data_IF_701306845324
#
_entry.id   IF_701306845324
#
_cell.length_a   1.000
_cell.length_b   1.000
_cell.length_c   1.000
_cell.angle_alpha   90.00
_cell.angle_beta   90.00
_cell.angle_gamma   90.00
#
_symmetry.space_group_name_H-M   'P 1'
#
loop_
_entity.id
_entity.type
_entity.pdbx_description
1 polymer ?
#
# COMPACT_ATOMS: atom_id res chain seq x y z
N UNK A 1 44.97 -44.10 -20.59
CA UNK A 1 46.27 -42.79 -20.52
C UNK A 1 45.57 -41.86 -19.83
N UNK A 2 45.78 -41.64 -18.49
CA UNK A 2 46.65 -40.68 -17.85
C UNK A 2 46.13 -39.34 -17.66
N UNK A 3 46.12 -38.45 -17.14
CA UNK A 3 47.00 -37.87 -16.14
C UNK A 3 45.82 -37.16 -15.19
N UNK A 4 46.51 -37.86 -13.82
CA UNK A 4 45.77 -36.63 -12.67
C UNK A 4 46.92 -35.46 -12.12
N UNK A 5 46.22 -34.20 -11.94
CA UNK A 5 47.27 -33.29 -10.92
C UNK A 5 45.84 -32.62 -10.17
N UNK A 6 45.79 -32.78 -8.98
CA UNK A 6 46.20 -32.38 -7.84
C UNK A 6 46.69 -31.31 -7.67
N UNK A 7 45.87 -30.46 -7.43
CA UNK A 7 46.59 -29.11 -6.29
C UNK A 7 45.67 -28.09 -5.47
N UNK A 8 45.91 -29.26 -4.12
CA UNK A 8 45.40 -28.71 -2.88
C UNK A 8 46.00 -26.70 -2.96
N UNK A 9 45.59 -25.82 -1.94
CA UNK A 9 46.42 -25.22 -1.49
C UNK A 9 45.34 -24.87 -0.41
N UNK A 10 46.12 -25.11 0.90
CA UNK A 10 45.55 -24.48 2.10
C UNK A 10 45.57 -22.49 2.24
N UNK A 11 44.72 -22.40 2.96
CA UNK A 11 45.34 -21.52 3.89
C UNK A 11 44.02 -21.34 4.86
N UNK A 12 44.26 -21.72 5.96
CA UNK A 12 42.73 -21.40 7.19
C UNK A 12 43.39 -20.30 7.66
N UNK A 13 43.41 -18.58 7.21
CA UNK A 13 43.30 -17.51 8.52
C UNK A 13 42.82 -17.39 9.01
N UNK A 14 42.97 -17.24 10.79
CA UNK A 14 42.14 -16.83 11.63
C UNK A 14 42.35 -15.35 11.73
N UNK A 15 41.45 -14.54 11.30
CA UNK A 15 41.35 -13.46 11.84
C UNK A 15 40.84 -12.87 13.05
N UNK A 16 41.52 -13.39 13.74
CA UNK A 16 41.64 -12.78 15.75
C UNK A 16 41.82 -11.24 15.58
N UNK A 17 40.74 -10.30 15.29
CA UNK A 17 40.80 -9.01 15.45
C UNK A 17 40.52 -8.78 17.03
N UNK A 18 40.77 -8.44 17.91
CA UNK A 18 40.23 -7.35 18.94
C UNK A 18 39.58 -6.08 18.84
N UNK A 19 38.41 -6.40 19.11
CA UNK A 19 37.64 -5.14 19.37
C UNK A 19 37.78 -4.38 20.53
N UNK A 20 38.50 -3.02 20.25
CA UNK A 20 38.35 -2.16 21.79
C UNK A 20 36.65 -2.42 22.48
N UNK A 21 37.19 -2.06 23.36
CA UNK A 21 35.95 -2.12 24.76
C UNK A 21 35.28 -0.82 24.91
N UNK A 22 34.34 0.02 24.19
CA UNK A 22 33.80 0.92 24.67
C UNK A 22 33.56 1.32 25.50
N UNK A 23 33.58 3.03 26.86
CA UNK A 23 34.00 2.94 27.94
C UNK A 23 32.33 2.87 28.59
N UNK A 24 32.26 2.12 29.41
CA UNK A 24 31.18 2.55 30.56
C UNK A 24 30.76 3.62 30.62
N UNK A 25 29.16 3.71 30.49
CA UNK A 25 28.46 5.18 31.50
C UNK A 25 28.63 4.68 33.10
N UNK A 26 29.34 5.79 33.94
CA UNK A 26 29.44 5.51 35.35
C UNK A 26 27.38 6.64 35.15
N UNK A 27 27.07 5.82 36.37
CA UNK A 27 26.38 5.92 37.39
C UNK A 27 25.03 7.49 37.30
N UNK A 28 23.94 6.39 37.20
CA UNK A 28 23.01 7.25 37.99
C UNK A 28 22.33 6.07 38.56
N UNK A 29 21.94 6.39 40.22
CA UNK A 29 21.50 5.32 40.92
C UNK A 29 20.01 5.45 40.88
N UNK A 30 18.90 4.82 41.04
CA UNK A 30 17.50 4.78 41.88
C UNK A 30 16.49 5.76 41.09
N UNK A 31 15.41 4.86 40.62
CA UNK A 31 14.12 4.76 41.04
C UNK A 31 13.18 3.29 40.74
N UNK A 32 13.06 3.10 41.68
CA UNK A 32 12.44 1.93 42.33
C UNK A 32 11.61 0.47 41.39
N UNK A 33 12.19 -0.57 42.58
CA UNK A 33 11.36 -1.94 42.22
C UNK A 33 9.86 -2.01 42.31
N UNK A 34 9.26 -2.05 41.37
CA UNK A 34 7.65 -2.80 41.83
C UNK A 34 7.36 -3.67 41.04
N UNK A 35 8.27 -5.04 41.14
CA UNK A 35 8.32 -6.42 40.69
C UNK A 35 6.63 -6.61 41.07
N UNK A 36 5.40 -7.05 39.99
CA UNK A 36 4.64 -7.50 40.58
C UNK A 36 5.19 -8.68 39.82
N UNK A 37 5.24 -9.84 40.69
CA UNK A 37 4.83 -11.60 40.76
C UNK A 37 3.48 -11.68 40.36
N UNK A 38 3.32 -12.24 39.09
CA UNK A 38 2.53 -12.64 38.21
C UNK A 38 2.72 -14.00 38.70
N UNK A 39 2.05 -14.94 38.63
CA UNK A 39 2.22 -16.76 39.10
C UNK A 39 1.97 -16.84 37.44
N UNK A 40 3.27 -18.20 37.22
CA UNK A 40 3.55 -18.77 35.98
C UNK A 40 2.30 -19.81 36.27
N UNK A 41 1.39 -19.52 35.11
CA UNK A 41 0.32 -20.30 34.43
C UNK A 41 1.12 -21.03 33.41
N UNK A 42 1.37 -22.45 33.88
CA UNK A 42 0.78 -23.76 32.96
C UNK A 42 0.92 -22.63 30.93
N UNK A 43 2.15 -23.34 30.88
CA UNK A 43 2.46 -23.22 29.37
C UNK A 43 1.77 -24.26 28.49
N UNK A 44 0.81 -24.31 28.44
CA UNK A 44 -0.22 -25.66 27.43
C UNK A 44 0.65 -25.43 26.41
N UNK A 45 1.41 -26.21 25.55
CA UNK A 45 1.71 -26.89 24.86
C UNK A 45 0.51 -26.88 23.71
N UNK A 46 -0.01 -25.83 22.99
CA UNK A 46 -1.21 -26.26 21.73
C UNK A 46 -0.38 -26.92 20.68
N UNK A 47 0.00 -28.00 20.63
CA UNK A 47 0.59 -28.46 18.77
C UNK A 47 -0.93 -28.54 18.46
N UNK A 48 -1.28 -27.45 17.74
CA UNK A 48 -2.40 -27.19 16.73
C UNK A 48 -1.70 -27.27 15.02
N UNK A 49 -1.45 -28.91 14.81
CA UNK A 49 -1.52 -28.97 13.45
C UNK A 49 -3.07 -28.24 13.28
N UNK A 50 -3.44 -27.60 12.67
CA UNK A 50 -4.56 -26.89 12.41
C UNK A 50 -4.50 -26.67 10.89
N UNK A 51 -5.48 -27.82 10.01
CA UNK A 51 -6.25 -27.08 9.17
C UNK A 51 -6.58 -26.03 9.02
N UNK A 52 -6.59 -24.72 8.36
CA UNK A 52 -7.25 -23.41 8.04
C UNK A 52 -8.33 -23.29 8.22
N UNK A 53 -8.80 -23.62 9.27
CA UNK A 53 -10.45 -24.25 9.92
C UNK A 53 -11.17 -22.39 9.64
N UNK A 54 -12.25 -22.79 9.30
CA UNK A 54 -13.34 -21.54 9.34
C UNK A 54 -12.53 -20.63 9.75
N UNK A 55 -13.02 -19.16 8.90
CA UNK A 55 -12.55 -17.77 9.54
C UNK A 55 -13.00 -17.00 11.00
N UNK A 56 -12.59 -17.56 11.95
CA UNK A 56 -13.04 -16.81 13.17
C UNK A 56 -13.13 -15.55 12.92
N UNK A 57 -14.24 -15.12 13.51
CA UNK A 57 -14.14 -13.52 13.30
C UNK A 57 -13.65 -13.05 14.34
N UNK A 58 -12.53 -12.53 14.46
CA UNK A 58 -11.75 -12.07 16.10
C UNK A 58 -12.27 -10.53 15.89
N UNK A 59 -13.24 -9.69 17.28
CA UNK A 59 -13.01 -8.49 17.39
C UNK A 59 -11.94 -7.49 17.37
N UNK A 60 -12.15 -6.65 16.41
CA UNK A 60 -11.26 -5.67 16.66
C UNK A 60 -9.83 -6.11 15.79
N UNK A 61 -9.87 -7.38 14.86
CA UNK A 61 -8.62 -7.66 13.73
C UNK A 61 -8.31 -6.71 12.76
N UNK A 62 -7.40 -6.86 12.53
CA UNK A 62 -7.02 -6.03 11.40
C UNK A 62 -6.49 -6.71 10.14
N UNK A 63 -6.60 -6.42 9.10
CA UNK A 63 -6.23 -6.78 7.54
C UNK A 63 -4.69 -6.10 7.37
N UNK A 64 -3.82 -6.41 7.48
CA UNK A 64 -2.72 -5.75 6.95
C UNK A 64 -2.66 -6.31 5.37
N UNK A 65 -2.23 -5.68 4.45
CA UNK A 65 -1.94 -6.30 3.21
C UNK A 65 -0.88 -5.20 2.77
N UNK A 66 0.71 -6.21 1.69
CA UNK A 66 1.29 -6.18 1.23
C UNK A 66 1.09 -5.90 0.09
N UNK A 67 1.11 -4.76 -0.59
CA UNK A 67 0.90 -5.37 -2.31
C UNK A 67 2.37 -5.44 -2.80
N UNK A 68 2.32 -6.45 -4.18
CA UNK A 68 3.44 -6.75 -4.96
C UNK A 68 3.03 -8.34 -6.02
N UNK A 69 3.94 -8.48 -6.82
CA UNK A 69 3.31 -9.26 -7.53
C UNK A 69 4.15 -10.92 -7.30
N UNK A 70 3.68 -11.94 -7.42
CA UNK A 70 3.55 -13.11 -7.01
C UNK A 70 5.32 -13.81 -8.41
N UNK A 71 5.87 -14.32 -7.84
CA UNK A 71 6.65 -15.25 -8.29
C UNK A 71 8.14 -14.50 -8.48
N UNK A 72 9.44 -15.39 -8.00
CA UNK A 72 10.76 -14.81 -7.72
C UNK A 72 11.41 -13.59 -9.14
N UNK A 73 10.57 -13.82 -9.70
CA UNK A 73 11.03 -12.76 -10.79
C UNK A 73 11.09 -10.90 -10.66
N UNK A 74 10.23 -10.93 -9.21
CA UNK A 74 9.62 -10.05 -8.68
C UNK A 74 9.85 -9.91 -7.16
N UNK A 75 10.77 -10.17 -7.11
CA UNK A 75 11.51 -10.45 -5.83
C UNK A 75 12.02 -9.02 -5.15
N UNK A 76 12.18 -8.53 -4.33
CA UNK A 76 13.05 -7.09 -4.42
C UNK A 76 12.94 -5.97 -5.23
N UNK A 77 12.06 -6.33 -6.23
CA UNK A 77 10.97 -4.78 -6.88
C UNK A 77 10.78 -3.84 -6.36
N UNK A 78 10.74 -2.93 -6.67
CA UNK A 78 10.14 -1.66 -5.86
C UNK A 78 8.84 -1.86 -5.66
N UNK A 79 7.90 -2.24 -6.72
CA UNK A 79 6.43 -2.83 -6.93
C UNK A 79 6.01 -3.75 -5.50
N UNK A 80 7.51 -4.79 -5.31
CA UNK A 80 7.10 -5.30 -3.93
C UNK A 80 7.35 -5.02 -2.89
N UNK A 81 7.60 -3.36 -2.49
CA UNK A 81 8.16 -2.86 -1.51
C UNK A 81 7.04 -3.56 -0.31
N UNK A 82 5.87 -3.73 -0.78
CA UNK A 82 4.66 -3.82 0.04
C UNK A 82 4.67 -5.82 0.70
N UNK A 83 4.94 -6.13 0.20
CA UNK A 83 5.23 -7.89 0.26
C UNK A 83 6.82 -7.73 1.52
N UNK A 84 7.78 -7.27 1.05
CA UNK A 84 8.96 -6.80 1.59
C UNK A 84 8.73 -6.14 3.13
N UNK A 85 7.68 -5.36 3.44
CA UNK A 85 7.55 -4.50 4.72
C UNK A 85 6.79 -5.36 5.66
N UNK A 86 5.66 -6.45 4.71
CA UNK A 86 5.11 -7.65 5.72
C UNK A 86 6.28 -8.66 5.92
N UNK A 87 7.26 -9.06 5.16
CA UNK A 87 7.77 -10.12 5.35
C UNK A 87 8.74 -9.84 6.22
N UNK A 88 9.51 -8.31 6.53
CA UNK A 88 9.90 -7.95 7.73
C UNK A 88 9.05 -8.21 9.05
N UNK A 89 8.22 -7.21 9.30
CA UNK A 89 7.03 -6.98 10.02
C UNK A 89 6.60 -8.72 10.79
N UNK A 90 6.19 -9.29 9.89
CA UNK A 90 5.94 -11.04 9.87
C UNK A 90 7.16 -11.79 11.40
N UNK A 91 8.39 -11.27 10.47
CA UNK A 91 9.58 -11.90 10.67
C UNK A 91 9.94 -11.68 11.99
N UNK A 92 9.85 -10.12 12.19
CA UNK A 92 10.01 -9.29 13.53
C UNK A 92 8.73 -9.62 15.11
N UNK A 93 7.73 -10.00 14.15
CA UNK A 93 6.70 -10.35 15.71
C UNK A 93 6.63 -12.00 15.59
N UNK A 94 7.21 -12.74 15.08
CA UNK A 94 7.21 -13.98 15.30
C UNK A 94 5.92 -14.59 14.35
N UNK A 95 5.21 -14.31 13.05
CA UNK A 95 4.42 -14.71 12.50
C UNK A 95 4.71 -15.59 11.08
N UNK A 96 4.05 -16.75 10.78
CA UNK A 96 4.66 -17.70 10.35
C UNK A 96 3.85 -17.07 8.97
N UNK A 97 3.57 -17.59 7.96
CA UNK A 97 3.75 -17.50 7.01
C UNK A 97 2.42 -18.67 6.34
N UNK A 98 1.13 -19.09 6.13
CA UNK A 98 0.51 -20.03 4.96
C UNK A 98 0.16 -19.66 3.89
N UNK A 99 0.29 -20.57 2.94
CA UNK A 99 -0.71 -20.49 1.72
C UNK A 99 -2.14 -20.39 2.19
N UNK A 100 -2.75 -19.58 1.74
CA UNK A 100 -4.79 -19.16 1.57
C UNK A 100 -4.94 -19.57 0.25
N UNK A 101 -4.93 -20.80 -0.36
CA UNK A 101 -5.10 -20.94 -1.85
C UNK A 101 -6.76 -20.58 -2.64
N UNK A 102 -7.65 -20.34 -1.36
CA UNK A 102 -9.01 -19.91 -1.76
C UNK A 102 -8.93 -18.57 -1.65
N UNK A 103 -8.09 -18.08 -1.09
CA UNK A 103 -7.91 -16.45 -1.06
C UNK A 103 -6.69 -15.55 -1.74
N UNK A 104 -6.58 -16.57 -2.74
CA UNK A 104 -5.45 -16.29 -3.55
C UNK A 104 -3.79 -15.61 -3.00
N UNK A 105 -3.71 -15.68 -1.71
CA UNK A 105 -3.10 -15.10 -0.91
C UNK A 105 -1.78 -15.90 -0.10
N UNK A 106 -0.86 -15.66 0.81
CA UNK A 106 -0.19 -16.02 1.85
C UNK A 106 -0.72 -15.27 2.74
N UNK A 107 -1.26 -16.10 3.91
CA UNK A 107 -1.45 -15.46 5.18
C UNK A 107 -0.70 -15.52 6.61
N UNK A 108 -0.42 -14.54 7.87
CA UNK A 108 -0.18 -14.47 8.67
C UNK A 108 -0.89 -14.15 9.75
N UNK A 109 -1.47 -15.20 10.83
CA UNK A 109 -2.52 -14.94 11.81
C UNK A 109 -1.55 -13.94 13.31
N UNK A 110 -1.68 -13.65 13.58
CA UNK A 110 -1.15 -13.39 14.93
C UNK A 110 -1.34 -11.91 15.43
N UNK A 111 -0.57 -11.66 16.52
CA UNK A 111 -0.78 -10.04 16.91
C UNK A 111 0.26 -9.77 17.42
N UNK A 112 0.11 -7.77 16.57
CA UNK A 112 1.41 -6.88 16.94
C UNK A 112 0.63 -6.05 18.18
N UNK A 113 2.02 -5.71 18.90
CA UNK A 113 1.43 -5.00 20.08
C UNK A 113 0.08 -5.28 21.13
N UNK A 114 -0.44 -6.49 21.05
CA UNK A 114 -1.85 -6.96 21.59
C UNK A 114 -2.67 -6.65 20.98
N UNK A 115 -2.78 -6.40 19.43
CA UNK A 115 -3.57 -6.29 18.71
C UNK A 115 -3.90 -7.38 17.65
N UNK A 116 -5.07 -8.39 17.64
CA UNK A 116 -4.90 -9.27 16.67
C UNK A 116 -5.10 -8.54 15.15
N UNK A 117 -4.40 -9.14 14.28
CA UNK A 117 -4.09 -8.91 12.95
C UNK A 117 -3.99 -10.12 12.12
N UNK A 118 -4.33 -9.80 10.84
CA UNK A 118 -4.11 -11.23 9.66
C UNK A 118 -3.10 -10.54 8.76
N UNK A 119 -1.91 -10.18 8.54
CA UNK A 119 -1.27 -10.50 7.24
C UNK A 119 -1.43 -11.29 5.71
N UNK A 120 -1.38 -9.93 5.13
CA UNK A 120 -1.77 -10.87 3.60
C UNK A 120 -0.74 -10.32 2.67
N UNK A 121 -0.47 -11.08 1.63
CA UNK A 121 0.05 -10.96 0.73
C UNK A 121 -0.75 -11.70 -0.43
N UNK A 122 -1.26 -11.14 -1.45
CA UNK A 122 -2.05 -11.81 -2.06
C UNK A 122 -1.16 -12.34 -3.38
N UNK A 123 -1.59 -13.42 -3.76
CA UNK A 123 -0.94 -14.32 -4.94
C UNK A 123 -1.23 -13.72 -6.30
N UNK A 124 -1.94 -12.81 -6.51
CA UNK A 124 -2.78 -12.24 -7.54
C UNK A 124 -1.33 -11.17 -8.27
N UNK A 125 -1.63 -11.08 -10.09
CA UNK A 125 -0.87 -10.06 -9.92
C UNK A 125 -1.63 -8.66 -10.10
N UNK A 126 -0.89 -7.42 -9.95
CA UNK A 126 -1.20 -6.05 -8.98
C UNK A 126 -2.39 -5.62 -9.43
N UNK A 127 -2.47 -5.68 -10.63
CA UNK A 127 -3.97 -5.40 -10.95
C UNK A 127 -5.61 -6.21 -10.84
N UNK A 128 -5.00 -6.82 -9.88
CA UNK A 128 -6.25 -8.02 -9.39
C UNK A 128 -5.78 -8.37 -7.75
N UNK A 129 -5.30 -7.43 -6.93
CA UNK A 129 -4.72 -7.89 -5.91
C UNK A 129 -6.02 -7.56 -4.95
N UNK A 130 -7.41 -6.42 -5.46
CA UNK A 130 -8.85 -6.53 -4.71
C UNK A 130 -9.50 -7.79 -4.46
N UNK A 131 -9.48 -8.66 -6.01
CA UNK A 131 -10.30 -9.96 -5.51
C UNK A 131 -9.72 -10.70 -4.44
N UNK A 132 -8.28 -10.86 -3.78
CA UNK A 132 -7.86 -11.60 -2.97
C UNK A 132 -8.34 -10.34 -1.43
N UNK A 133 -8.07 -9.48 -1.14
CA UNK A 133 -8.36 -8.11 -0.47
C UNK A 133 -9.68 -8.74 0.17
N UNK A 134 -10.54 -8.66 -0.86
CA UNK A 134 -11.92 -8.80 -1.10
C UNK A 134 -12.91 -10.01 -0.63
N UNK A 135 -12.02 -11.12 -0.73
CA UNK A 135 -12.39 -12.41 -0.59
C UNK A 135 -11.90 -12.99 1.18
N UNK A 136 -10.54 -12.04 1.53
CA UNK A 136 -10.34 -11.76 3.04
C UNK A 136 -11.37 -11.33 3.70
N UNK A 137 -11.34 -10.01 3.48
CA UNK A 137 -12.70 -9.36 4.28
C UNK A 137 -13.65 -9.78 4.68
N UNK A 138 -14.02 -10.60 3.51
CA UNK A 138 -15.59 -11.55 3.75
C UNK A 138 -15.53 -12.62 4.79
N UNK A 139 -14.34 -13.34 4.51
CA UNK A 139 -14.26 -14.40 5.27
C UNK A 139 -13.67 -14.57 6.78
N UNK A 140 -13.15 -13.50 6.97
CA UNK A 140 -12.41 -13.20 8.57
C UNK A 140 -13.73 -11.61 9.04
N UNK A 141 -14.92 -11.42 8.21
CA UNK A 141 -15.44 -10.31 8.91
C UNK A 141 -14.76 -8.79 9.08
N UNK A 142 -13.93 -8.90 8.53
CA UNK A 142 -12.94 -7.25 8.73
C UNK A 142 -13.78 -6.22 7.95
N UNK A 143 -13.72 -5.30 8.52
CA UNK A 143 -14.52 -3.82 7.73
C UNK A 143 -13.39 -2.99 7.38
N UNK A 144 -13.80 -2.41 6.25
CA UNK A 144 -12.95 -1.60 5.80
C UNK A 144 -12.08 -0.86 6.63
N UNK A 145 -13.02 -0.03 8.00
CA UNK A 145 -11.89 0.41 8.50
C UNK A 145 -11.13 -0.03 9.16
N UNK A 146 -10.78 -1.36 9.01
CA UNK A 146 -9.68 -2.10 9.81
C UNK A 146 -8.34 -2.78 8.70
N UNK A 147 -9.12 -2.03 7.78
CA UNK A 147 -8.10 -2.57 5.98
C UNK A 147 -6.62 -1.33 6.21
N UNK A 148 -5.70 -2.07 6.16
CA UNK A 148 -4.07 -0.99 6.23
C UNK A 148 -3.47 -1.75 4.91
N UNK A 149 -3.11 -0.70 3.95
CA UNK A 149 -2.06 -1.68 2.96
C UNK A 149 -1.29 -0.69 2.91
N UNK A 150 -0.35 -1.50 2.46
CA UNK A 150 1.37 -1.13 2.25
C UNK A 150 1.93 -0.59 0.91
N UNK A 151 2.21 0.19 0.51
CA UNK A 151 2.30 -0.14 -1.57
C UNK A 151 3.61 0.23 -1.85
N UNK A 152 4.18 0.74 -2.58
CA UNK A 152 4.95 1.58 -3.20
C UNK A 152 4.89 3.00 -3.90
N UNK A 153 5.44 3.92 -3.84
CA UNK A 153 4.82 5.31 -4.53
C UNK A 153 5.66 6.41 -4.93
N UNK A 154 5.32 6.45 -6.28
CA UNK A 154 5.71 7.65 -6.93
C UNK A 154 6.18 8.85 -6.68
N UNK A 155 5.32 9.09 -5.92
CA UNK A 155 5.29 10.28 -5.87
C UNK A 155 5.79 11.15 -4.30
N UNK A 156 6.11 9.71 -3.45
CA UNK A 156 7.25 10.11 -2.56
C UNK A 156 8.78 9.71 -2.11
N UNK A 157 9.39 10.41 -2.47
CA UNK A 157 10.74 10.08 -1.84
C UNK A 157 11.65 9.31 -1.47
N UNK A 158 12.45 8.52 -2.56
CA UNK A 158 12.98 7.54 -2.27
C UNK A 158 13.01 7.41 -0.58
N UNK A 159 13.05 6.47 0.05
CA UNK A 159 13.67 6.39 1.58
C UNK A 159 12.48 6.95 2.68
N UNK A 160 11.63 7.72 2.34
CA UNK A 160 10.44 8.40 2.68
C UNK A 160 8.83 7.57 2.82
N UNK A 161 8.45 7.69 3.88
CA UNK A 161 7.37 7.35 4.20
C UNK A 161 6.34 7.98 4.77
N UNK A 162 4.95 7.80 4.21
CA UNK A 162 3.69 8.29 4.08
C UNK A 162 2.79 7.83 5.01
N UNK A 163 1.70 8.67 5.66
CA UNK A 163 0.25 7.80 5.99
C UNK A 163 -0.08 8.15 5.28
N UNK A 164 -1.69 7.85 5.00
CA UNK A 164 -3.19 8.41 4.25
C UNK A 164 -4.29 7.73 4.88
N UNK A 165 -5.19 7.81 5.43
CA UNK A 165 -6.69 7.32 5.71
C UNK A 165 -7.25 7.62 4.70
N UNK A 166 -7.88 7.79 3.52
CA UNK A 166 -8.33 8.40 2.34
C UNK A 166 -7.78 8.97 1.56
N UNK A 167 -7.98 8.91 -0.30
CA UNK A 167 -8.05 9.22 -1.27
C UNK A 167 -7.38 8.44 -2.55
N UNK A 168 -7.39 8.84 -3.95
CA UNK A 168 -7.17 8.39 -5.38
C UNK A 168 -6.08 7.09 -5.38
N UNK A 169 -6.18 6.69 -5.95
CA UNK A 169 -5.01 5.33 -6.50
C UNK A 169 -3.72 5.98 -6.89
N UNK A 170 -4.06 7.33 -6.78
CA UNK A 170 -2.46 8.01 -7.52
C UNK A 170 -1.68 7.09 -8.86
N UNK A 171 -2.72 6.63 -9.12
CA UNK A 171 -1.91 5.75 -10.61
C UNK A 171 -1.61 4.47 -10.55
N UNK A 172 -1.41 4.13 -9.13
CA UNK A 172 -1.29 2.79 -8.58
C UNK A 172 -2.44 1.66 -8.78
N UNK A 173 -1.92 0.46 -9.85
CA UNK A 173 -3.18 -0.57 -10.16
C UNK A 173 -3.83 -1.52 -8.85
N UNK A 174 -3.13 -1.64 -8.57
CA UNK A 174 -3.18 -2.89 -6.95
C UNK A 174 -4.72 -1.40 -6.13
N UNK A 175 -3.69 -0.43 -5.73
CA UNK A 175 -4.74 0.46 -4.82
C UNK A 175 -6.26 0.64 -5.72
N UNK A 176 -6.11 0.87 -7.11
CA UNK A 176 -7.27 0.65 -8.06
C UNK A 176 -8.18 -0.06 -7.53
N UNK A 177 -7.56 -1.24 -8.00
CA UNK A 177 -8.34 -2.49 -7.82
C UNK A 177 -9.03 -2.89 -6.41
N UNK A 178 -7.95 -2.44 -5.36
CA UNK A 178 -9.10 -2.63 -3.85
C UNK A 178 -9.78 -1.37 -3.72
N UNK A 179 -9.67 -0.30 -4.05
CA UNK A 179 -11.20 0.69 -4.34
C UNK A 179 -12.17 0.15 -4.57
N UNK A 180 -12.27 -0.38 -5.90
CA UNK A 180 -12.82 -0.89 -7.07
C UNK A 180 -13.58 -2.25 -6.22
N UNK A 181 -13.00 -2.90 -5.49
CA UNK A 181 -13.60 -4.31 -5.43
C UNK A 181 -14.23 -4.53 -3.78
N UNK A 182 -13.20 -3.52 -2.68
CA UNK A 182 -13.24 -3.90 -1.40
C UNK A 182 -14.18 -2.85 -0.97
N UNK A 183 -13.93 -1.60 -1.18
CA UNK A 183 -14.56 -0.58 -0.34
C UNK A 183 -15.25 0.45 -0.86
N UNK A 184 -15.51 0.31 -2.68
CA UNK A 184 -16.53 1.41 -3.16
C UNK A 184 -16.23 2.98 -2.89
N UNK A 185 -15.43 2.62 -1.71
CA UNK A 185 -15.08 4.60 -1.66
C UNK A 185 -13.48 4.30 -1.33
N UNK A 186 -13.15 5.18 -1.39
CA UNK A 186 -11.26 5.71 -0.88
C UNK A 186 -11.32 6.03 0.27
N UNK A 187 -11.51 5.31 1.34
CA UNK A 187 -11.55 5.69 2.50
C UNK A 187 -11.07 4.45 3.38
N UNK A 188 -9.70 3.83 3.49
CA UNK A 188 -8.47 2.80 4.23
C UNK A 188 -7.41 3.30 4.67
N UNK A 189 -6.85 3.15 5.77
CA UNK A 189 -5.38 3.01 5.72
C UNK A 189 -4.11 2.65 5.09
N UNK A 190 -3.60 3.67 4.41
CA UNK A 190 -2.31 3.28 3.58
C UNK A 190 -0.87 4.09 4.73
N UNK A 191 -0.14 2.90 4.25
CA UNK A 191 1.55 2.79 3.94
C UNK A 191 1.67 2.74 2.98
N UNK A 192 2.47 4.77 2.56
CA UNK A 192 3.21 4.58 1.15
C UNK A 192 4.72 4.75 1.55
N UNK A 193 5.00 3.61 0.56
CA UNK A 193 6.53 3.47 0.66
C UNK A 193 6.95 3.88 -0.70
N UNK A 194 8.18 5.38 -0.63
CA UNK A 194 8.29 5.83 -1.60
C UNK A 194 9.20 5.63 -1.97
N UNK A 195 9.63 5.24 -3.27
CA UNK A 195 10.05 4.70 -4.73
C UNK A 195 10.61 5.50 -5.83
N UNK A 196 10.05 7.05 -5.31
CA UNK A 196 11.04 8.12 -6.22
C UNK A 196 10.23 7.92 -7.62
N UNK A 197 10.00 8.95 -8.70
CA UNK A 197 9.85 8.99 -9.74
C UNK A 197 10.70 8.51 -10.80
N UNK A 198 10.45 7.52 -11.99
CA UNK A 198 12.04 7.23 -12.37
C UNK A 198 12.65 8.48 -13.47
N UNK A 199 13.69 8.40 -13.79
CA UNK A 199 14.71 9.36 -14.51
C UNK A 199 13.77 9.32 -16.03
N UNK A 200 14.08 10.84 -16.42
CA UNK A 200 13.68 10.83 -17.40
C UNK A 200 13.85 9.50 -19.00
N UNK A 201 12.93 9.59 -19.57
CA UNK A 201 13.27 8.35 -20.39
C UNK A 201 13.04 6.99 -19.98
N UNK A 202 12.64 6.81 -18.78
CA UNK A 202 12.94 5.61 -18.05
C UNK A 202 10.88 5.57 -18.12
N UNK A 203 10.44 4.32 -18.61
CA UNK A 203 8.81 4.25 -18.44
C UNK A 203 8.87 3.98 -17.18
N UNK A 204 6.94 4.18 -16.49
CA UNK A 204 7.08 3.75 -15.31
C UNK A 204 7.05 2.45 -15.26
N UNK A 205 6.59 1.30 -16.09
CA UNK A 205 5.96 0.12 -15.82
C UNK A 205 7.49 -0.70 -15.42
N UNK A 206 8.78 -0.25 -16.59
CA UNK A 206 10.32 -0.28 -15.99
C UNK A 206 10.60 -0.48 -14.71
N UNK A 207 10.44 0.49 -14.45
CA UNK A 207 10.50 1.22 -12.95
C UNK A 207 10.25 0.53 -11.71
N UNK A 208 8.97 0.30 -11.85
CA UNK A 208 8.78 -0.28 -10.46
C UNK A 208 8.85 -1.88 -10.49
N UNK A 209 8.67 -1.98 -11.81
CA UNK A 209 9.18 -3.49 -11.56
C UNK A 209 10.82 -4.00 -11.82
N UNK A 210 11.68 -3.05 -11.44
CA UNK A 210 13.03 -3.01 -11.51
C UNK A 210 13.31 -2.96 -9.82
N UNK A 211 14.40 -3.54 -9.71
CA UNK A 211 14.72 -3.77 -8.28
C UNK A 211 15.95 -2.21 -7.87
N UNK A 212 15.57 -1.66 -6.80
CA UNK A 212 16.41 -0.95 -6.01
C UNK A 212 18.21 -1.24 -6.32
N UNK A 213 18.60 -0.01 -7.10
CA UNK A 213 19.72 0.16 -7.42
C UNK A 213 20.57 0.50 -5.96
N UNK A 214 22.19 -0.06 -5.59
CA UNK A 214 23.11 0.07 -5.04
C UNK A 214 22.77 1.27 -3.98
N UNK A 215 22.80 2.24 -4.72
CA UNK A 215 22.68 3.62 -3.93
C UNK A 215 21.15 3.90 -3.41
N UNK A 216 20.38 3.62 -3.79
CA UNK A 216 18.76 3.76 -3.26
C UNK A 216 18.93 2.55 -2.07
N UNK A 217 19.15 1.04 -2.57
CA UNK A 217 19.47 0.03 -1.30
C UNK A 217 20.28 0.90 0.18
N UNK A 218 21.20 1.70 -0.37
CA UNK A 218 22.10 2.03 0.81
C UNK A 218 21.33 3.04 1.47
N UNK A 219 20.47 4.09 0.36
CA UNK A 219 19.85 4.90 1.27
C UNK A 219 18.67 4.69 1.76
N UNK A 220 18.10 3.71 1.36
CA UNK A 220 17.15 3.28 2.60
C UNK A 220 17.28 2.41 3.81
N UNK A 221 18.60 1.90 3.70
CA UNK A 221 19.54 1.38 4.92
C UNK A 221 19.94 2.88 5.72
N UNK A 222 20.35 3.22 4.95
CA UNK A 222 20.97 4.49 6.26
C UNK A 222 19.69 5.18 6.37
N UNK A 223 18.61 5.33 6.36
CA UNK A 223 17.62 6.15 6.93
C UNK A 223 16.55 5.02 7.67
N UNK A 224 16.86 3.67 7.89
CA UNK A 224 15.95 3.03 8.29
C UNK A 224 14.83 2.94 7.75
N UNK A 225 14.46 3.10 6.43
CA UNK A 225 13.23 2.64 6.03
C UNK A 225 12.47 1.86 5.87
N UNK A 226 13.03 0.20 6.19
CA UNK A 226 12.31 -0.66 5.96
C UNK A 226 11.27 -0.61 8.09
N UNK A 227 11.90 0.03 8.36
CA UNK A 227 12.17 -0.16 10.17
C UNK A 227 10.92 1.12 10.07
N UNK A 228 11.11 1.81 9.97
CA UNK A 228 9.70 3.03 9.94
C UNK A 228 8.47 2.77 9.21
N UNK A 229 8.51 1.95 8.34
CA UNK A 229 7.58 1.52 7.59
C UNK A 229 6.67 0.60 8.43
N UNK A 230 7.48 -0.47 8.88
CA UNK A 230 6.95 -1.59 9.97
C UNK A 230 6.54 -0.74 11.31
N UNK A 231 7.59 0.43 11.87
CA UNK A 231 6.77 1.53 12.91
C UNK A 231 5.50 2.09 12.66
N UNK A 232 4.90 2.93 11.27
CA UNK A 232 4.05 3.20 10.88
C UNK A 232 2.74 2.54 11.05
N UNK A 233 2.84 0.87 10.57
CA UNK A 233 1.80 0.28 10.79
C UNK A 233 1.68 -0.34 12.26
N UNK A 234 2.41 -0.41 13.12
CA UNK A 234 2.07 -0.18 14.36
C UNK A 234 1.89 0.64 15.16
N UNK A 235 2.19 1.88 14.77
CA UNK A 235 1.59 3.13 15.37
C UNK A 235 0.29 3.57 14.92
N UNK A 236 -0.37 2.55 13.82
CA UNK A 236 -1.99 2.62 13.14
C UNK A 236 -2.38 1.94 14.41
N UNK A 237 -1.94 1.04 14.53
CA UNK A 237 -2.63 -0.21 15.44
C UNK A 237 -2.86 0.29 16.61
N UNK A 238 -1.73 0.83 17.60
CA UNK A 238 -1.29 0.89 18.59
C UNK A 238 -2.26 3.04 19.26
N UNK A 239 -1.63 3.77 18.16
CA UNK A 239 -2.25 4.92 18.71
C UNK A 239 -3.61 5.22 18.06
N UNK A 240 -3.79 4.61 16.57
CA UNK A 240 -4.68 4.80 15.56
C UNK A 240 -4.34 5.66 14.77
N UNK A 241 -4.69 5.47 13.35
CA UNK A 241 -4.98 6.48 12.36
C UNK A 241 -3.99 7.67 12.49
N UNK A 242 -5.30 8.81 12.91
CA UNK A 242 -4.70 10.15 13.04
C UNK A 242 -3.68 10.36 13.86
N UNK A 243 -3.35 9.94 14.98
CA UNK A 243 -2.20 10.16 15.72
C UNK A 243 -1.00 8.98 14.83
N UNK A 244 -0.85 8.70 14.42
CA UNK A 244 0.27 7.69 13.98
C UNK A 244 0.37 8.41 12.26
N UNK A 245 -0.58 9.21 11.84
CA UNK A 245 -0.24 9.74 10.63
C UNK A 245 0.18 11.20 11.04
N UNK A 246 -0.04 12.19 12.38
CA UNK A 246 0.72 13.16 12.76
C UNK A 246 2.22 13.06 12.69
N UNK A 247 2.48 11.65 13.33
CA UNK A 247 3.69 11.46 13.71
C UNK A 247 4.81 11.21 12.38
N UNK A 248 4.23 10.41 11.63
CA UNK A 248 5.38 10.15 10.09
C UNK A 248 5.03 11.00 9.10
N UNK A 249 4.09 11.63 8.93
CA UNK A 249 4.03 12.45 8.05
C UNK A 249 4.55 14.14 8.06
N UNK A 250 5.07 14.14 10.06
CA UNK A 250 5.73 15.48 10.53
C UNK A 250 7.19 15.37 9.87
N UNK A 251 7.74 14.36 9.99
CA UNK A 251 9.48 13.93 9.63
C UNK A 251 9.44 14.65 8.46
N UNK A 252 8.15 14.61 7.17
CA UNK A 252 8.64 14.80 5.78
C UNK A 252 8.40 15.80 5.00
N UNK A 253 7.98 17.02 6.67
CA UNK A 253 7.81 18.55 6.42
C UNK A 253 8.71 19.01 6.30
N UNK A 254 9.26 20.06 4.64
CA UNK A 254 10.61 20.31 4.07
C UNK A 254 9.70 21.54 4.96
N UNK A 255 10.59 22.58 5.40
CA UNK A 255 9.77 23.86 5.37
C UNK A 255 9.48 24.60 4.41
N UNK A 256 7.85 25.12 4.97
CA UNK A 256 7.58 25.89 3.72
C UNK A 256 8.14 26.66 3.06
N UNK A 257 8.80 26.95 1.83
CA UNK A 257 9.30 28.40 1.35
C UNK A 257 8.39 29.24 1.66
N UNK A 258 9.11 30.33 2.30
CA UNK A 258 7.95 31.62 3.06
C UNK A 258 7.22 32.13 1.50
N UNK A 259 5.95 32.03 1.85
CA UNK A 259 4.48 32.74 0.90
C UNK A 259 5.29 33.89 0.21
N UNK A 260 5.73 33.63 -0.87
CA UNK A 260 5.86 35.17 -1.69
C UNK A 260 4.91 36.53 -1.59
N UNK A 261 5.15 36.96 -1.23
CA UNK A 261 4.26 38.13 -1.12
C UNK A 261 3.00 38.05 -2.20
N UNK A 262 1.81 38.34 -2.09
CA UNK A 262 0.78 37.73 -3.36
C UNK A 262 0.91 39.67 -3.69
N UNK A 263 1.23 39.59 -4.83
CA UNK A 263 1.16 40.89 -5.61
C UNK A 263 -0.31 41.46 -6.01
N UNK A 264 -0.14 42.49 -5.66
CA UNK A 264 -1.47 43.03 -5.31
C UNK A 264 -2.15 42.80 -6.72
N UNK A 265 -3.48 42.30 -6.61
CA UNK A 265 -4.15 42.52 -7.84
C UNK A 265 -4.50 43.86 -8.07
N UNK A 266 -4.17 44.12 -9.22
CA UNK A 266 -4.70 45.40 -10.20
C UNK A 266 -6.41 44.98 -10.06
N UNK A 267 -6.37 46.67 -10.02
CA UNK A 267 -8.18 46.84 -9.86
C UNK A 267 -9.07 46.34 -11.19
N UNK A 268 -9.63 45.79 -10.62
CA UNK A 268 -10.64 45.01 -12.08
C UNK A 268 -11.40 46.54 -12.49
N UNK A 269 -11.02 46.56 -14.24
CA UNK A 269 -11.29 48.31 -14.78
C UNK A 269 -12.70 48.18 -14.66
N UNK A 270 -13.60 48.52 -14.10
CA UNK A 270 -15.31 48.49 -14.09
C UNK A 270 -15.65 48.80 -15.89
N UNK A 271 -16.32 47.41 -16.13
CA UNK A 271 -16.93 47.43 -17.49
C UNK A 271 -17.88 48.79 -17.43
N UNK A 272 -17.99 49.52 -18.19
CA UNK A 272 -18.82 50.65 -18.86
C UNK A 272 -20.21 49.75 -19.08
N UNK A 273 -21.49 50.18 -18.87
CA UNK A 273 -22.99 50.46 -19.46
C UNK A 273 -23.05 50.23 -20.57
N UNK A 274 -23.02 49.02 -21.52
CA UNK A 274 -23.85 49.18 -22.83
C UNK A 274 -25.27 49.58 -23.35
N UNK A 275 -25.35 50.21 -23.42
CA UNK A 275 -26.77 51.09 -24.11
C UNK A 275 -27.50 49.99 -25.01
N UNK A 276 -28.56 50.22 -24.94
CA UNK A 276 -29.59 49.48 -25.71
C UNK A 276 -30.16 49.94 -26.77
N UNK A 277 -30.15 49.47 -28.12
CA UNK A 277 -30.81 50.46 -28.94
C UNK A 277 -32.51 50.17 -29.08
N UNK A 278 -32.89 50.51 -29.26
CA UNK A 278 -34.78 50.83 -29.09
C UNK A 278 -35.34 50.30 -30.60
N UNK A 279 -36.42 49.87 -30.19
CA UNK A 279 -37.11 49.24 -31.09
C UNK A 279 -37.61 49.73 -32.54
N UNK A 280 -37.72 49.10 -33.32
CA UNK A 280 -38.24 49.28 -33.86
C UNK A 280 -39.53 48.12 -34.91
N UNK A 281 -41.06 47.98 -34.85
CA UNK A 281 -41.32 47.33 -35.10
C UNK A 281 -41.89 47.17 -37.00
N UNK A 282 -41.82 46.27 -37.21
CA UNK A 282 -42.73 45.56 -38.44
C UNK A 282 -43.31 44.64 -38.69
N UNK A 283 -44.68 44.95 -39.16
CA UNK A 283 -45.89 43.46 -39.24
C UNK A 283 -45.20 42.76 -40.41
N UNK A 284 -45.92 41.57 -40.37
CA UNK A 284 -46.15 41.22 -41.66
C UNK A 284 -46.54 39.64 -42.34
N UNK A 285 -47.32 38.79 -41.58
CA UNK A 285 -47.77 37.93 -42.54
C UNK A 285 -47.44 36.66 -42.44
N UNK A 286 -48.22 35.53 -42.35
CA UNK A 286 -48.64 33.93 -42.34
C UNK A 286 -49.09 34.49 -43.73
N UNK A 287 -48.68 32.79 -44.13
CA UNK A 287 -50.38 31.87 -44.01
C UNK A 287 -49.30 30.39 -44.07
N UNK A 288 -49.54 29.31 -43.05
CA UNK A 288 -50.69 27.92 -43.83
C UNK A 288 -49.72 26.96 -43.98
N UNK A 289 -49.23 25.58 -43.87
CA UNK A 289 -49.53 24.57 -43.86
C UNK A 289 -48.65 23.59 -44.74
N UNK A 290 -48.65 22.46 -44.65
CA UNK A 290 -49.02 21.26 -44.63
C UNK A 290 -48.38 20.10 -44.20
N UNK A 291 -49.21 18.80 -43.59
CA UNK A 291 -49.03 17.59 -42.89
C UNK A 291 -48.48 16.97 -44.11
N UNK A 292 -47.64 16.10 -43.70
CA UNK A 292 -47.60 14.83 -44.26
C UNK A 292 -47.19 13.70 -43.52
N UNK A 293 -47.45 12.69 -43.11
CA UNK A 293 -47.68 11.13 -42.66
C UNK A 293 -47.09 10.35 -43.86
N UNK A 294 -46.16 9.52 -43.32
CA UNK A 294 -45.76 8.46 -43.57
C UNK A 294 -45.25 7.44 -42.91
N UNK A 295 -45.76 6.60 -42.84
CA UNK A 295 -45.61 4.98 -41.69
C UNK A 295 -44.68 3.92 -42.36
N UNK A 296 -43.79 3.10 -42.02
CA UNK A 296 -43.59 2.06 -42.51
C UNK A 296 -42.40 1.00 -41.58
N UNK A 297 -42.68 0.40 -40.84
CA UNK A 297 -42.47 -1.18 -40.42
C UNK A 297 -41.76 -1.73 -40.91
N UNK A 298 -40.73 -2.51 -40.65
CA UNK A 298 -39.72 -3.56 -41.08
C UNK A 298 -38.65 -4.10 -39.80
N UNK A 299 -39.88 -5.15 -39.34
CA UNK A 299 -39.27 -6.23 -38.17
C UNK A 299 -38.94 -7.08 -39.34
N UNK A 300 -37.09 -7.73 -38.57
CA UNK A 300 -36.77 -8.94 -39.09
C UNK A 300 -36.14 -9.50 -37.86
N UNK A 301 -37.17 -10.76 -37.53
CA UNK A 301 -36.45 -11.72 -36.73
C UNK A 301 -35.38 -12.80 -37.36
N UNK A 302 -34.21 -13.15 -37.34
CA UNK A 302 -33.53 -14.59 -37.23
C UNK A 302 -32.89 -15.03 -35.64
N UNK A 303 -34.07 -15.92 -36.22
CA UNK A 303 -33.86 -17.34 -34.82
C UNK A 303 -32.67 -18.11 -34.44
N UNK A 304 -32.54 -18.68 -33.09
CA UNK A 304 -31.77 -19.54 -32.93
C UNK A 304 -31.41 -20.80 -33.66
N UNK A 305 -30.15 -21.00 -33.86
CA UNK A 305 -29.47 -22.44 -33.65
C UNK A 305 -28.58 -23.33 -32.53
N UNK A 306 -29.56 -24.08 -31.73
CA UNK A 306 -28.75 -24.79 -31.08
C UNK A 306 -28.61 -25.63 -31.33
N UNK A 307 -26.94 -26.42 -31.07
CA UNK A 307 -26.72 -27.66 -30.78
C UNK A 307 -25.17 -27.86 -30.72
N UNK A 308 -24.84 -29.39 -29.98
CA UNK A 308 -23.84 -29.18 -29.07
C UNK A 308 -22.80 -30.38 -29.39
N UNK A 309 -21.30 -30.26 -29.14
CA UNK A 309 -20.48 -31.06 -29.18
C UNK A 309 -19.31 -30.92 -28.26
#
# INVERSE_FOLDING_TARGET
>A
MRFCLWLEVKDRQCWRGSWPRAPAPMGLLAVVRKVVTAPMRLIERVRGHGSAGAGVAEPGRWLLVGLGNPGSRFEGTRHNAGFDVLDILARTEGISWTDAARHRAKVGVGKIAGVPVLLAKPQTYMNLSGESVRSLCRWYKIPNSNLLVVYDDLDTAVGAIKLKGKGGHGGHNGIRNIIDEVCGDKVFARVKFGIGRPKPGVEVYDHVLTKFGDDEATELESKGTWAKACDAVRGVLVDGLDKAMSAVNTEHKAPKPPKQPKEPKEPKQSKEPKESPAAAANEGDAPAATVDTNVRDGAEKVEMDSTPL
#
